data_IF_883731948525
#
_entry.id   IF_883731948525
#
_cell.length_a   1.000
_cell.length_b   1.000
_cell.length_c   1.000
_cell.angle_alpha   90.00
_cell.angle_beta   90.00
_cell.angle_gamma   90.00
#
_symmetry.space_group_name_H-M   'P 1'
#
loop_
_entity.id
_entity.type
_entity.pdbx_description
1 polymer ?
#
# COMPACT_ATOMS: atom_id res chain seq x y z
N UNK A 1 4.71 25.27 -1.58
CA UNK A 1 3.37 25.90 -1.44
C UNK A 1 3.34 26.55 -0.15
N UNK A 2 2.29 27.70 -0.40
CA UNK A 2 2.14 28.57 0.49
C UNK A 2 0.61 28.12 1.40
N UNK A 3 0.26 28.79 1.78
CA UNK A 3 -0.69 28.50 3.39
C UNK A 3 -1.91 28.71 2.25
N UNK A 4 -2.10 29.87 0.84
CA UNK A 4 -3.54 29.69 0.27
C UNK A 4 -3.88 28.45 -0.41
N UNK A 5 -2.43 27.99 -1.17
CA UNK A 5 -2.59 26.47 -1.68
C UNK A 5 -3.19 25.62 -1.25
N UNK A 6 -2.61 25.36 0.58
CA UNK A 6 -2.86 24.42 1.32
C UNK A 6 -4.75 24.12 1.44
N UNK A 7 -5.31 25.35 1.68
CA UNK A 7 -6.40 26.19 1.94
C UNK A 7 -6.99 25.37 0.32
N UNK A 8 -7.14 25.64 -0.75
CA UNK A 8 -7.70 24.95 -1.88
C UNK A 8 -7.83 23.68 -1.84
N UNK A 9 -6.21 22.74 -1.61
CA UNK A 9 -6.16 21.41 -1.38
C UNK A 9 -7.49 20.99 -0.59
N UNK A 10 -7.24 21.46 0.91
CA UNK A 10 -8.37 20.75 1.46
C UNK A 10 -9.75 20.75 0.72
N UNK A 11 -9.95 22.20 0.63
CA UNK A 11 -11.64 22.55 0.11
C UNK A 11 -11.44 21.38 -1.33
N UNK A 12 -10.66 20.52 -1.91
CA UNK A 12 -11.48 19.61 -2.68
C UNK A 12 -11.53 18.58 -2.18
N UNK A 13 -10.73 18.38 -0.94
CA UNK A 13 -11.59 16.88 -0.58
C UNK A 13 -12.42 16.74 -0.10
N UNK A 14 -13.17 15.51 0.22
CA UNK A 14 -14.54 14.97 0.77
C UNK A 14 -14.55 15.66 2.54
N UNK A 15 -15.55 15.55 2.96
CA UNK A 15 -15.91 16.18 4.51
C UNK A 15 -15.29 15.19 5.29
N UNK A 16 -15.20 13.99 5.10
CA UNK A 16 -15.33 12.49 5.67
C UNK A 16 -13.16 12.68 5.01
N UNK A 17 -12.73 13.08 4.62
CA UNK A 17 -11.28 12.87 4.12
C UNK A 17 -10.53 13.72 4.87
N UNK A 18 -10.60 14.87 5.32
CA UNK A 18 -9.89 15.62 5.72
C UNK A 18 -8.80 15.34 7.19
N UNK A 19 -9.93 15.11 8.34
CA UNK A 19 -8.89 13.85 9.73
C UNK A 19 -8.15 12.88 9.23
N UNK A 20 -8.30 12.43 8.14
CA UNK A 20 -7.14 11.54 7.64
C UNK A 20 -5.76 12.30 6.75
N UNK A 21 -6.41 13.39 5.79
CA UNK A 21 -5.39 14.05 5.48
C UNK A 21 -4.48 14.68 6.44
N UNK A 22 -4.63 14.87 7.52
CA UNK A 22 -4.35 16.06 8.15
C UNK A 22 -3.30 14.85 9.00
N UNK A 23 -3.56 13.38 9.58
CA UNK A 23 -2.72 12.43 9.99
C UNK A 23 -1.41 11.84 9.26
N UNK A 24 -2.29 11.92 7.54
CA UNK A 24 -0.65 11.84 6.80
C UNK A 24 0.30 12.67 6.32
N UNK A 25 -0.37 14.27 6.63
CA UNK A 25 0.51 14.93 6.52
C UNK A 25 1.82 15.35 7.68
N UNK A 26 0.92 15.14 8.69
CA UNK A 26 2.08 14.86 9.81
C UNK A 26 2.87 13.74 9.59
N UNK A 27 2.66 12.83 9.28
CA UNK A 27 3.50 11.61 8.68
C UNK A 27 4.47 11.97 8.16
N UNK A 28 4.44 12.20 6.75
CA UNK A 28 5.05 12.70 5.54
C UNK A 28 5.90 14.58 6.39
N UNK A 29 5.49 14.92 7.14
CA UNK A 29 6.38 15.98 7.95
C UNK A 29 7.35 15.38 8.81
N UNK A 30 7.34 14.64 9.38
CA UNK A 30 8.04 14.00 10.49
C UNK A 30 8.71 13.47 9.86
N UNK A 31 9.02 12.67 9.08
CA UNK A 31 9.76 11.82 8.08
C UNK A 31 9.07 10.36 8.11
N UNK A 32 7.89 9.79 8.96
CA UNK A 32 8.22 7.86 8.80
C UNK A 32 7.60 7.91 7.26
N UNK A 33 6.59 8.54 6.50
CA UNK A 33 6.36 7.96 5.38
C UNK A 33 6.64 9.21 4.02
N UNK A 34 7.11 8.23 3.70
CA UNK A 34 8.04 8.92 2.10
C UNK A 34 6.72 9.30 1.75
N UNK A 35 6.58 10.48 0.66
CA UNK A 35 5.75 11.25 -0.44
C UNK A 35 5.67 10.39 -1.79
N UNK A 36 6.99 9.92 -2.18
CA UNK A 36 6.66 9.08 -2.98
C UNK A 36 5.60 7.34 -3.30
N UNK A 37 5.65 6.89 -2.22
CA UNK A 37 4.69 6.09 -1.33
C UNK A 37 2.67 6.54 -1.41
N UNK A 38 2.74 7.70 -2.16
CA UNK A 38 1.16 7.65 -2.30
C UNK A 38 0.74 6.89 -2.66
N UNK A 39 0.88 6.47 -4.15
CA UNK A 39 0.64 5.22 -5.19
C UNK A 39 -0.47 4.15 -3.87
N UNK A 40 0.56 4.25 -2.89
CA UNK A 40 -0.17 2.62 -1.81
C UNK A 40 -1.51 2.83 -1.38
N UNK A 41 -1.60 4.27 -1.40
CA UNK A 41 -3.16 4.92 -0.73
C UNK A 41 -4.30 5.24 -1.87
N UNK A 42 -3.95 4.39 -3.10
CA UNK A 42 -4.81 4.81 -4.34
C UNK A 42 -6.01 3.43 -3.95
N UNK A 43 -7.47 3.98 -4.47
CA UNK A 43 -7.93 2.91 -4.14
C UNK A 43 -8.04 1.85 -4.81
N UNK A 44 -7.20 1.50 -5.53
CA UNK A 44 -6.85 0.69 -6.43
C UNK A 44 -5.78 -0.82 -5.33
N UNK A 45 -4.93 0.41 -5.13
CA UNK A 45 -4.20 -0.71 -4.07
C UNK A 45 -4.72 -0.98 -2.58
N UNK A 46 -5.05 -0.46 -2.41
CA UNK A 46 -5.94 -0.60 -1.41
C UNK A 46 -6.80 -1.88 -1.30
N UNK A 47 -7.58 -1.80 -2.42
CA UNK A 47 -8.54 -3.37 -2.95
C UNK A 47 -7.74 -4.82 -3.03
N UNK A 48 -6.26 -4.26 -3.68
CA UNK A 48 -5.39 -5.26 -4.12
C UNK A 48 -4.68 -6.23 -2.58
N UNK A 49 -4.70 -4.70 -1.20
CA UNK A 49 -4.02 -4.98 0.01
C UNK A 49 -5.34 -6.09 0.77
N UNK A 50 -6.41 -5.36 0.71
CA UNK A 50 -7.28 -6.22 1.20
C UNK A 50 -7.96 -7.55 0.79
N UNK A 51 -7.34 -7.75 -0.45
CA UNK A 51 -7.77 -8.97 -1.07
C UNK A 51 -6.54 -10.31 -0.53
N UNK A 52 -5.23 -9.35 -0.22
CA UNK A 52 -4.26 -10.17 0.35
C UNK A 52 -4.21 -10.46 1.03
N UNK A 53 -4.94 -9.75 2.47
CA UNK A 53 -5.13 -9.71 4.00
C UNK A 53 -5.98 -11.04 3.81
N UNK A 54 -7.32 -10.99 3.09
CA UNK A 54 -8.02 -11.87 3.19
C UNK A 54 -7.45 -13.73 2.54
N UNK A 55 -6.58 -13.59 1.61
CA UNK A 55 -6.13 -14.90 1.33
C UNK A 55 -5.26 -14.94 2.75
N UNK A 56 -4.29 -13.99 3.29
CA UNK A 56 -3.72 -14.77 4.63
C UNK A 56 -4.14 -14.98 5.33
N UNK A 57 -5.36 -14.39 5.62
CA UNK A 57 -6.73 -14.45 6.79
C UNK A 57 -7.16 -15.91 6.53
N UNK A 58 -7.10 -16.55 5.25
CA UNK A 58 -7.93 -17.86 5.01
C UNK A 58 -7.19 -19.15 4.54
N UNK A 59 -5.45 -18.97 5.35
CA UNK A 59 -4.63 -19.09 4.96
C UNK A 59 -4.16 -19.57 3.23
N UNK A 60 -4.75 -18.81 2.33
CA UNK A 60 -4.43 -19.26 0.41
C UNK A 60 -2.90 -18.28 0.28
N UNK A 61 -1.57 -19.20 0.94
CA UNK A 61 -0.41 -18.91 0.67
C UNK A 61 0.48 -19.92 0.60
N UNK A 62 1.67 -20.16 0.93
CA UNK A 62 2.54 -20.52 1.06
C UNK A 62 3.47 -20.05 2.14
N UNK A 63 3.74 -20.39 3.50
CA UNK A 63 5.00 -19.95 4.35
C UNK A 63 6.36 -20.62 3.98
N UNK A 64 7.04 -19.97 4.13
CA UNK A 64 8.47 -20.72 3.45
C UNK A 64 9.57 -20.39 5.51
N UNK A 65 9.77 -21.27 6.06
CA UNK A 65 10.67 -20.77 7.03
C UNK A 65 12.04 -20.48 6.68
N UNK A 66 13.09 -20.63 5.65
CA UNK A 66 13.44 -19.74 5.46
C UNK A 66 13.82 -19.20 3.67
N UNK A 67 14.85 -18.58 3.42
CA UNK A 67 14.88 -18.35 2.05
C UNK A 67 15.20 -19.36 1.49
N UNK A 68 16.72 -20.26 1.63
CA UNK A 68 16.08 -21.51 0.64
C UNK A 68 15.27 -22.36 0.59
N UNK A 69 14.34 -22.44 1.35
CA UNK A 69 13.10 -23.21 0.75
C UNK A 69 12.30 -22.67 0.31
N UNK A 70 12.10 -21.03 -0.06
CA UNK A 70 11.85 -20.09 -1.05
C UNK A 70 12.42 -20.47 -2.19
N UNK A 71 13.47 -20.15 -2.50
CA UNK A 71 14.00 -20.15 -3.22
C UNK A 71 14.02 -21.84 -4.30
N UNK A 72 14.29 -22.73 -3.35
CA UNK A 72 13.96 -24.60 -3.62
C UNK A 72 12.35 -24.43 -4.61
N UNK A 73 11.42 -23.84 -3.93
CA UNK A 73 9.79 -23.86 -4.07
C UNK A 73 10.14 -23.12 -5.72
N UNK A 74 10.65 -21.80 -5.50
CA UNK A 74 10.72 -21.06 -7.24
C UNK A 74 11.54 -21.75 -7.82
N UNK A 75 12.45 -22.54 -7.88
CA UNK A 75 13.19 -23.14 -8.96
C UNK A 75 12.07 -24.24 -9.22
N UNK A 76 10.99 -24.99 -8.28
CA UNK A 76 10.55 -26.10 -9.10
C UNK A 76 9.13 -25.67 -9.50
N UNK A 77 8.82 -24.19 -9.12
CA UNK A 77 7.66 -23.86 -10.28
C UNK A 77 8.13 -23.38 -11.95
N UNK A 78 7.62 -24.42 -13.08
CA UNK A 78 7.79 -23.84 -14.15
C UNK A 78 7.41 -22.60 -14.07
N UNK A 79 8.60 -21.61 -15.24
CA UNK A 79 7.98 -20.51 -15.90
C UNK A 79 6.69 -20.38 -16.13
N UNK A 80 6.09 -19.54 -15.27
CA UNK A 80 4.70 -19.29 -15.94
C UNK A 80 4.48 -18.85 -17.29
N UNK A 81 3.61 -19.72 -18.14
CA UNK A 81 3.65 -19.76 -19.79
C UNK A 81 2.80 -18.19 -20.17
N UNK A 82 3.84 -17.43 -21.01
CA UNK A 82 3.51 -16.18 -21.67
C UNK A 82 2.63 -16.28 -22.48
N UNK A 83 1.52 -15.40 -21.59
CA UNK A 83 0.22 -14.86 -22.71
C UNK A 83 0.93 -14.03 -23.41
#
# INVERSE_FOLDING_TARGET
>A
MTKADLHKLVDELPDTAVEGAGVLLRGIIKGPIDPDQAWFWTPEWQAKEREADADIAAGRGLFFGSDEEFIAHLKSVPPAESE
#
